data_IF_240714101045
#
_entry.id   IF_240714101045
#
_cell.length_a   1.000
_cell.length_b   1.000
_cell.length_c   1.000
_cell.angle_alpha   90.00
_cell.angle_beta   90.00
_cell.angle_gamma   90.00
#
_symmetry.space_group_name_H-M   'P 1'
#
loop_
_entity.id
_entity.type
_entity.pdbx_description
1 polymer ?
#
# COMPACT_ATOMS: atom_id res chain seq x y z
N UNK A 1 19.16 -35.73 57.27
CA UNK A 1 18.51 -34.42 57.33
C UNK A 1 19.10 -33.84 56.17
N UNK A 2 18.12 -33.37 55.91
CA UNK A 2 18.56 -32.07 54.35
C UNK A 2 19.56 -32.20 53.96
N UNK A 3 19.51 -32.23 52.47
CA UNK A 3 19.79 -30.82 51.44
C UNK A 3 20.25 -31.60 49.81
N UNK A 4 19.48 -31.56 49.18
CA UNK A 4 20.13 -30.66 47.46
C UNK A 4 18.63 -30.85 46.45
N UNK A 5 17.91 -30.43 46.18
CA UNK A 5 18.21 -29.32 44.80
C UNK A 5 17.10 -29.62 44.11
N UNK A 6 16.19 -29.68 43.86
CA UNK A 6 15.42 -29.09 42.57
C UNK A 6 15.32 -28.19 42.30
N UNK A 7 16.19 -28.14 41.01
CA UNK A 7 15.85 -27.25 40.40
C UNK A 7 14.67 -27.32 39.09
N UNK A 8 13.60 -26.10 39.48
CA UNK A 8 12.80 -25.97 39.00
C UNK A 8 12.89 -25.11 37.86
N UNK A 9 13.06 -25.67 36.78
CA UNK A 9 13.31 -25.21 35.27
C UNK A 9 11.87 -24.55 34.75
N UNK A 10 11.95 -23.02 35.31
CA UNK A 10 10.64 -22.58 34.94
C UNK A 10 10.98 -22.63 33.58
N UNK A 11 10.37 -23.31 32.84
CA UNK A 11 9.97 -23.21 31.01
C UNK A 11 9.06 -22.17 30.60
N UNK A 12 9.76 -20.49 30.62
CA UNK A 12 9.18 -19.51 30.08
C UNK A 12 8.86 -20.14 28.14
N UNK A 13 7.33 -20.66 28.42
CA UNK A 13 7.38 -21.01 26.60
C UNK A 13 6.73 -19.18 26.62
N UNK A 14 7.93 -19.25 25.90
CA UNK A 14 7.36 -18.04 25.29
C UNK A 14 6.07 -18.34 24.18
N UNK A 15 5.08 -17.41 24.57
CA UNK A 15 4.14 -17.35 24.01
C UNK A 15 4.52 -16.73 22.57
N UNK A 16 4.04 -18.01 21.73
CA UNK A 16 3.90 -17.78 19.78
C UNK A 16 2.86 -16.89 19.96
N UNK A 17 3.04 -15.15 19.49
CA UNK A 17 2.38 -14.41 19.04
C UNK A 17 1.08 -15.36 18.02
N UNK A 18 0.09 -15.05 18.56
CA UNK A 18 -1.38 -15.35 17.49
C UNK A 18 -0.94 -14.56 15.97
N UNK A 19 -1.37 -15.71 15.02
CA UNK A 19 -0.96 -15.31 13.48
C UNK A 19 -1.12 -13.54 13.51
N UNK A 20 -0.21 -12.80 13.04
CA UNK A 20 -0.64 -11.39 13.28
C UNK A 20 -1.59 -11.21 11.93
N UNK A 21 -2.82 -10.83 12.59
CA UNK A 21 -3.54 -10.62 11.10
C UNK A 21 -2.62 -9.75 9.91
N UNK A 22 -2.68 -10.24 8.78
CA UNK A 22 -2.17 -9.22 7.41
C UNK A 22 -2.35 -7.60 7.77
N UNK A 23 -1.86 -6.61 7.48
CA UNK A 23 -2.32 -4.99 7.78
C UNK A 23 -2.34 -4.66 6.16
N UNK A 24 -2.27 -5.71 5.19
CA UNK A 24 -2.35 -5.37 3.83
C UNK A 24 -3.83 -5.11 3.32
N UNK A 25 -4.82 -5.93 4.06
CA UNK A 25 -6.17 -5.47 3.69
C UNK A 25 -6.60 -4.19 3.90
N UNK A 26 -6.44 -3.81 5.28
CA UNK A 26 -6.86 -2.17 5.49
C UNK A 26 -6.18 -1.33 5.01
N UNK A 27 -5.14 -1.43 4.89
CA UNK A 27 -4.23 -0.17 4.04
C UNK A 27 -4.76 -0.25 2.91
N UNK A 28 -4.74 -1.18 1.95
CA UNK A 28 -5.17 -1.40 0.21
C UNK A 28 -6.72 -0.69 0.65
N UNK A 29 -7.56 -0.78 1.42
CA UNK A 29 -9.04 -0.31 1.78
C UNK A 29 -8.75 1.08 1.72
N UNK A 30 -7.87 1.79 2.65
CA UNK A 30 -7.43 3.14 2.71
C UNK A 30 -6.89 3.71 1.39
N UNK A 31 -6.28 3.41 1.00
CA UNK A 31 -5.29 3.74 0.11
C UNK A 31 -6.42 3.93 -1.59
N UNK A 32 -7.26 2.48 -1.61
CA UNK A 32 -8.46 2.89 -2.55
C UNK A 32 -9.44 3.81 -2.30
N UNK A 33 -9.56 4.15 -0.66
CA UNK A 33 -10.75 5.34 -0.88
C UNK A 33 -9.91 6.84 -1.33
N UNK A 34 -8.68 6.58 -0.52
CA UNK A 34 -7.81 7.59 -0.77
C UNK A 34 -7.64 8.13 -1.98
N UNK A 35 -7.80 7.22 -3.10
CA UNK A 35 -7.84 7.58 -4.48
C UNK A 35 -8.60 7.93 -5.32
N UNK A 36 -9.81 7.27 -4.60
CA UNK A 36 -11.41 7.63 -5.06
C UNK A 36 -11.60 8.92 -4.67
N UNK A 37 -11.06 9.44 -3.13
CA UNK A 37 -11.08 11.39 -2.78
C UNK A 37 -10.11 11.82 -3.47
N UNK A 38 -9.16 11.65 -3.80
CA UNK A 38 -8.22 12.47 -4.75
C UNK A 38 -9.11 12.25 -6.10
N UNK A 39 -9.40 11.75 -6.51
CA UNK A 39 -10.52 11.87 -8.05
C UNK A 39 -11.63 12.91 -7.86
N UNK A 40 -12.16 13.36 -6.66
CA UNK A 40 -13.06 14.01 -6.60
C UNK A 40 -12.49 15.62 -6.62
N UNK A 41 -11.12 15.57 -6.34
CA UNK A 41 -11.00 17.17 -6.37
C UNK A 41 -11.18 17.78 -5.68
N UNK A 42 -11.56 17.25 -4.11
CA UNK A 42 -11.80 18.62 -2.88
C UNK A 42 -11.15 19.78 -2.53
N UNK A 43 -11.21 21.12 -2.72
CA UNK A 43 -10.16 21.77 -2.40
C UNK A 43 -9.80 22.42 -1.21
N UNK A 44 -11.15 21.74 -0.51
CA UNK A 44 -10.80 21.91 1.36
C UNK A 44 -9.98 20.94 2.00
N UNK A 45 -9.44 20.24 0.98
CA UNK A 45 -9.14 18.37 1.93
C UNK A 45 -7.72 17.97 0.45
N UNK A 46 -6.88 18.28 -0.25
CA UNK A 46 -6.48 18.20 -1.43
C UNK A 46 -5.76 17.41 -0.72
N UNK A 47 -5.86 15.81 -2.11
CA UNK A 47 -4.65 14.60 -1.83
C UNK A 47 -3.77 15.11 -3.12
N UNK A 48 -3.77 16.37 -3.67
CA UNK A 48 -2.66 16.59 -4.71
C UNK A 48 -2.61 17.95 -5.02
N UNK A 49 -1.46 18.71 -5.96
CA UNK A 49 -1.62 19.93 -6.10
C UNK A 49 -3.01 20.07 -7.30
N UNK A 50 -3.88 21.28 -6.63
CA UNK A 50 -4.99 21.85 -7.46
C UNK A 50 -4.83 22.85 -8.29
N UNK A 51 -3.80 23.91 -8.11
CA UNK A 51 -3.58 25.08 -8.80
C UNK A 51 -2.52 25.53 -8.92
N UNK A 52 -1.74 26.22 -8.91
CA UNK A 52 -0.40 26.64 -8.86
C UNK A 52 0.14 27.72 -8.08
N UNK A 53 -0.97 27.90 -6.73
CA UNK A 53 -1.01 28.64 -5.94
C UNK A 53 -0.61 27.80 -4.67
N UNK A 54 -1.08 26.66 -5.01
CA UNK A 54 -0.95 25.24 -3.46
C UNK A 54 0.57 24.81 -3.19
N UNK A 55 0.59 24.94 -1.67
CA UNK A 55 2.01 24.07 -1.42
C UNK A 55 2.22 22.73 -0.81
N UNK A 56 3.01 22.49 -1.73
CA UNK A 56 2.96 20.67 -1.17
C UNK A 56 2.86 20.13 0.11
N UNK A 57 2.99 21.27 0.94
CA UNK A 57 2.74 21.34 2.51
C UNK A 57 0.96 21.04 3.16
N UNK A 58 0.49 21.79 2.20
CA UNK A 58 -0.38 21.96 2.60
C UNK A 58 -1.64 20.40 1.86
N UNK A 59 -0.89 19.91 0.68
CA UNK A 59 -1.75 18.26 0.26
C UNK A 59 -1.00 17.32 1.25
N UNK A 60 0.50 17.48 2.23
CA UNK A 60 0.75 16.23 2.42
C UNK A 60 -0.01 16.64 3.96
N UNK A 61 -0.63 17.67 4.40
CA UNK A 61 -1.23 18.00 5.76
C UNK A 61 -2.56 17.40 5.65
N UNK A 62 -3.27 17.75 4.08
CA UNK A 62 -4.32 16.80 3.82
C UNK A 62 -4.54 15.11 3.72
N UNK A 63 -3.35 14.73 3.49
CA UNK A 63 -3.01 13.26 3.38
C UNK A 63 -2.89 12.80 4.60
N UNK A 64 -2.15 13.14 5.77
CA UNK A 64 -1.87 12.54 6.88
C UNK A 64 -3.30 13.56 7.65
N UNK A 65 -3.82 14.47 7.70
CA UNK A 65 -5.44 13.87 8.17
C UNK A 65 -6.45 12.66 7.81
N UNK A 66 -6.42 12.78 6.31
CA UNK A 66 -6.46 11.73 5.44
C UNK A 66 -6.29 10.00 6.51
N UNK A 67 -5.68 10.10 6.70
CA UNK A 67 -4.61 8.49 7.38
C UNK A 67 -5.08 8.88 8.60
N UNK A 68 -5.16 9.75 9.70
CA UNK A 68 -5.55 9.72 11.12
C UNK A 68 -7.30 9.36 10.63
N UNK A 69 -7.90 10.30 10.03
CA UNK A 69 -9.54 10.00 9.94
C UNK A 69 -10.06 8.82 9.91
N UNK A 70 -9.15 8.15 8.77
CA UNK A 70 -9.88 6.64 8.06
C UNK A 70 -9.25 5.92 9.48
N UNK A 71 -8.26 5.26 9.96
CA UNK A 71 -8.23 5.14 11.24
C UNK A 71 -8.50 4.90 12.57
N UNK A 72 -9.56 6.23 12.50
CA UNK A 72 -9.88 6.46 13.82
C UNK A 72 -11.53 5.98 13.34
N UNK A 73 -12.19 6.16 12.25
CA UNK A 73 -13.47 5.23 11.58
C UNK A 73 -13.13 3.85 12.02
N UNK A 74 -12.16 3.38 11.63
CA UNK A 74 -11.85 1.64 11.58
C UNK A 74 -12.38 1.76 13.39
N UNK A 75 -10.90 1.89 13.96
CA UNK A 75 -10.99 2.20 15.84
C UNK A 75 -11.84 2.14 16.84
N UNK A 76 -12.63 2.87 15.96
CA UNK A 76 -14.10 3.53 16.88
C UNK A 76 -14.68 2.89 16.12
N UNK A 77 -15.18 2.31 14.76
CA UNK A 77 -16.21 1.57 14.44
C UNK A 77 -15.93 -0.08 15.14
N UNK A 78 -14.50 -0.66 15.33
CA UNK A 78 -14.40 -1.93 15.67
C UNK A 78 -15.09 -1.86 17.11
N UNK A 79 -14.67 -0.94 17.97
CA UNK A 79 -15.11 -1.11 19.68
C UNK A 79 -16.93 -0.92 19.74
N UNK A 80 -17.54 -0.69 18.46
CA UNK A 80 -18.72 -1.18 19.12
C UNK A 80 -19.25 -2.43 18.10
N UNK A 81 -18.89 -3.39 17.61
CA UNK A 81 -18.94 -4.60 17.07
C UNK A 81 -17.85 -5.54 18.21
N UNK A 82 -18.10 -6.40 18.88
CA UNK A 82 -16.99 -6.94 19.30
C UNK A 82 -16.65 -8.22 18.97
N UNK A 83 -16.45 -8.45 17.30
CA UNK A 83 -15.71 -9.28 16.56
C UNK A 83 -14.86 -8.86 15.73
N UNK A 84 -14.15 -7.68 15.65
CA UNK A 84 -13.18 -6.84 14.63
C UNK A 84 -11.97 -6.87 15.52
N UNK A 85 -10.60 -7.22 15.06
CA UNK A 85 -9.09 -7.34 15.68
C UNK A 85 -9.12 -6.33 16.16
N UNK A 86 -8.60 -6.34 17.46
CA UNK A 86 -7.93 -5.17 17.59
C UNK A 86 -6.35 -4.68 17.28
N UNK A 87 -5.90 -4.09 16.62
CA UNK A 87 -4.54 -3.70 16.17
C UNK A 87 -4.18 -2.99 17.11
N UNK A 88 -2.87 -3.53 17.54
CA UNK A 88 -1.81 -2.76 18.36
C UNK A 88 -1.18 -1.24 17.82
N UNK A 89 -1.03 -0.27 18.63
CA UNK A 89 -0.60 0.93 18.28
C UNK A 89 0.64 0.62 17.23
N UNK A 90 1.12 -0.05 17.34
CA UNK A 90 2.29 0.02 16.32
C UNK A 90 2.02 -0.80 14.93
N UNK A 91 1.36 -1.54 15.18
CA UNK A 91 0.40 -1.86 13.58
C UNK A 91 -0.31 -0.69 12.86
N UNK A 92 -1.13 -0.03 13.76
CA UNK A 92 -1.48 1.34 13.53
C UNK A 92 -0.97 1.94 13.00
N UNK A 93 0.47 2.86 13.93
CA UNK A 93 1.30 3.37 13.22
C UNK A 93 1.70 2.69 11.57
N UNK A 94 2.54 1.40 11.82
CA UNK A 94 2.78 0.68 10.54
C UNK A 94 1.94 1.19 9.31
N UNK A 95 0.19 0.68 9.46
CA UNK A 95 -0.90 1.08 8.28
C UNK A 95 -0.85 2.59 8.34
N UNK A 96 -0.85 3.48 9.18
CA UNK A 96 -0.71 5.05 8.99
C UNK A 96 0.49 5.62 8.24
N UNK A 97 1.85 4.82 8.31
CA UNK A 97 2.42 5.31 7.89
C UNK A 97 2.44 4.49 6.24
N UNK A 98 1.76 4.06 6.02
CA UNK A 98 1.94 3.15 4.58
C UNK A 98 1.27 4.15 3.60
N UNK A 99 -0.29 4.55 4.52
CA UNK A 99 -0.99 5.29 4.00
C UNK A 99 -0.61 6.64 3.47
N UNK A 100 0.28 7.21 4.33
CA UNK A 100 1.40 8.32 4.10
C UNK A 100 2.61 8.59 3.07
N UNK A 101 2.78 7.42 3.12
CA UNK A 101 4.28 6.85 2.06
C UNK A 101 3.62 6.86 0.83
N UNK A 102 2.65 6.01 0.33
CA UNK A 102 2.25 6.01 -0.71
C UNK A 102 2.00 6.84 -1.17
N UNK A 103 0.72 7.30 -1.11
CA UNK A 103 -0.06 8.78 -1.31
C UNK A 103 0.87 10.01 -1.29
N UNK A 104 1.87 10.47 -0.38
CA UNK A 104 3.13 11.56 -0.99
C UNK A 104 4.10 10.77 -2.18
N UNK A 105 4.35 9.50 -2.11
CA UNK A 105 4.95 9.47 -3.24
C UNK A 105 4.33 8.67 -4.49
N UNK A 106 3.06 8.83 -4.47
CA UNK A 106 2.22 8.50 -5.93
C UNK A 106 2.70 8.53 -7.14
N UNK A 107 2.94 9.65 -7.42
CA UNK A 107 3.70 10.10 -9.00
C UNK A 107 4.60 9.29 -9.24
N UNK A 108 5.68 9.32 -8.30
CA UNK A 108 6.70 8.37 -8.43
C UNK A 108 6.29 6.93 -8.76
N UNK A 109 5.77 6.28 -7.69
CA UNK A 109 4.88 4.89 -7.77
C UNK A 109 4.66 4.58 -8.91
N UNK A 110 3.55 5.33 -9.55
CA UNK A 110 3.03 5.38 -10.63
C UNK A 110 3.98 5.15 -11.76
N UNK A 111 4.54 6.04 -12.05
CA UNK A 111 5.61 6.49 -12.91
C UNK A 111 7.15 5.28 -12.89
N UNK A 112 7.14 4.62 -11.89
CA UNK A 112 7.98 3.37 -11.65
C UNK A 112 7.25 2.26 -12.11
N UNK A 113 5.80 2.49 -11.77
CA UNK A 113 5.55 0.92 -12.21
C UNK A 113 4.90 1.16 -13.82
N UNK A 114 4.76 1.95 -14.53
CA UNK A 114 4.52 1.96 -15.59
C UNK A 114 5.61 1.50 -16.81
N UNK A 115 6.62 2.44 -15.99
CA UNK A 115 8.03 2.51 -16.70
C UNK A 115 8.49 0.85 -16.48
N UNK A 116 8.19 -0.28 -15.18
CA UNK A 116 8.54 -1.33 -15.69
C UNK A 116 7.75 -1.97 -16.52
N UNK A 117 6.09 -2.06 -16.65
CA UNK A 117 5.24 -2.82 -17.21
C UNK A 117 5.65 -2.47 -18.94
N UNK A 118 5.93 -1.04 -18.83
CA UNK A 118 6.11 -0.53 -20.72
C UNK A 118 7.70 -1.44 -21.45
N UNK A 119 8.13 -1.49 -20.58
CA UNK A 119 9.82 -2.37 -20.94
C UNK A 119 9.81 -3.88 -20.77
N UNK A 120 8.89 -4.26 -20.21
CA UNK A 120 8.81 -5.87 -19.91
C UNK A 120 7.75 -6.54 -21.28
N UNK A 121 8.03 -7.83 -20.82
CA UNK A 121 6.98 -8.75 -22.06
C UNK A 121 5.49 -8.21 -21.97
N UNK A 122 5.05 -8.60 -20.42
CA UNK A 122 3.82 -7.73 -20.12
C UNK A 122 2.91 -6.94 -21.05
N UNK A 123 3.81 -5.77 -21.33
CA UNK A 123 3.45 -4.55 -22.06
C UNK A 123 3.61 -4.40 -23.76
N UNK A 124 4.07 -5.49 -24.19
CA UNK A 124 4.76 -5.15 -25.57
C UNK A 124 3.22 -6.46 -26.56
N UNK A 125 3.11 -5.47 -27.54
CA UNK A 125 2.25 -6.10 -28.09
C UNK A 125 2.49 -7.19 -28.71
N UNK A 126 3.60 -8.07 -29.25
CA UNK A 126 4.32 -8.86 -30.01
C UNK A 126 4.70 -10.32 -28.57
N UNK A 127 4.31 -9.80 -27.86
CA UNK A 127 4.51 -10.89 -26.62
C UNK A 127 3.68 -12.01 -26.48
N UNK A 128 4.35 -12.83 -25.72
CA UNK A 128 3.26 -13.78 -25.99
C UNK A 128 2.33 -14.19 -24.32
N UNK A 129 2.98 -13.09 -23.27
CA UNK A 129 2.84 -12.84 -22.02
C UNK A 129 1.93 -11.57 -22.19
N UNK A 130 1.64 -10.88 -23.29
CA UNK A 130 1.60 -9.37 -23.41
C UNK A 130 -0.24 -10.13 -22.35
N UNK A 131 -0.44 -8.52 -21.30
CA UNK A 131 -1.51 -8.54 -21.29
C UNK A 131 -2.38 -7.65 -21.82
N UNK A 132 -4.00 -8.02 -22.36
CA UNK A 132 -4.12 -7.73 -23.25
C UNK A 132 -5.11 -5.92 -22.74
N UNK A 133 -4.93 -5.09 -23.34
CA UNK A 133 -5.23 -3.70 -22.88
C UNK A 133 -6.43 -3.86 -21.89
N UNK A 134 -7.58 -4.43 -22.60
CA UNK A 134 -8.83 -4.32 -21.58
C UNK A 134 -8.57 -4.73 -20.29
N UNK A 135 -7.86 -5.63 -20.21
CA UNK A 135 -7.46 -5.90 -18.64
C UNK A 135 -5.99 -5.45 -18.03
N UNK A 136 -5.74 -4.52 -18.68
CA UNK A 136 -4.45 -3.62 -17.85
C UNK A 136 -5.36 -2.80 -16.34
N UNK A 137 -5.99 -2.35 -16.54
CA UNK A 137 -6.78 -1.50 -15.21
C UNK A 137 -7.19 -2.62 -14.33
N UNK A 138 -7.46 -3.43 -14.52
CA UNK A 138 -7.76 -4.86 -13.12
C UNK A 138 -6.77 -6.01 -13.09
N UNK A 139 -5.26 -5.31 -13.81
CA UNK A 139 -4.78 -6.81 -13.53
C UNK A 139 -3.38 -5.80 -13.03
N UNK A 140 -3.19 -4.79 -13.55
CA UNK A 140 -1.92 -3.84 -13.80
C UNK A 140 -2.05 -2.54 -12.53
N UNK A 141 -3.45 -2.17 -12.53
CA UNK A 141 -4.09 -0.91 -11.86
C UNK A 141 -3.38 0.26 -13.09
N UNK A 142 -3.31 -0.05 -13.82
CA UNK A 142 -2.77 1.04 -14.99
C UNK A 142 -4.19 1.46 -15.97
N UNK A 143 -3.82 2.89 -16.43
CA UNK A 143 -4.73 2.63 -18.00
C UNK A 143 -3.81 2.43 -18.85
N UNK A 144 -4.23 1.90 -19.91
CA UNK A 144 -3.85 1.39 -21.34
C UNK A 144 -3.16 2.76 -22.22
N UNK A 145 -4.09 3.51 -22.21
CA UNK A 145 -3.21 4.88 -22.68
C UNK A 145 -2.40 5.80 -22.01
N UNK A 146 -1.96 5.30 -21.28
CA UNK A 146 -0.95 6.18 -20.26
C UNK A 146 -2.23 7.66 -19.85
N UNK A 147 -3.09 7.47 -18.97
CA UNK A 147 -3.50 8.45 -19.09
C UNK A 147 -3.14 9.51 -17.40
N UNK A 148 -2.67 8.21 -16.35
CA UNK A 148 -1.76 8.81 -15.42
C UNK A 148 -1.07 10.17 -15.46
N UNK A 149 -0.36 9.64 -16.51
CA UNK A 149 0.80 10.90 -17.52
C UNK A 149 0.24 11.96 -17.97
N UNK A 150 -0.94 11.92 -18.45
CA UNK A 150 -1.28 12.48 -20.02
C UNK A 150 -2.48 12.94 -19.50
N UNK A 151 -3.95 12.56 -18.74
CA UNK A 151 -4.86 13.07 -18.45
C UNK A 151 -5.41 12.80 -17.46
N UNK A 152 -4.96 13.44 -16.52
CA UNK A 152 -5.76 13.32 -14.94
C UNK A 152 -6.86 13.59 -14.76
N UNK A 153 -7.68 14.44 -16.18
CA UNK A 153 -9.16 14.39 -15.62
C UNK A 153 -9.90 12.83 -16.15
N UNK A 154 -9.10 12.04 -17.17
CA UNK A 154 -9.69 10.79 -17.85
C UNK A 154 -9.12 9.26 -16.26
N UNK A 155 -8.29 9.92 -15.60
CA UNK A 155 -7.69 8.89 -14.63
C UNK A 155 -8.49 9.39 -13.49
N UNK A 156 -9.29 10.32 -13.34
CA UNK A 156 -10.49 10.43 -11.91
C UNK A 156 -11.55 9.94 -12.41
N UNK A 157 -12.14 10.01 -13.54
CA UNK A 157 -13.10 9.69 -13.94
C UNK A 157 -13.04 7.95 -13.79
N UNK A 158 -11.86 7.28 -14.16
CA UNK A 158 -11.76 5.86 -13.96
C UNK A 158 -11.50 5.58 -13.19
N UNK A 159 -10.82 5.84 -11.92
CA UNK A 159 -11.59 6.11 -10.49
C UNK A 159 -12.28 6.00 -9.68
N UNK A 160 -13.46 7.13 -10.06
CA UNK A 160 -14.79 7.14 -9.76
C UNK A 160 -15.98 6.27 -10.28
N UNK A 161 -15.29 5.32 -11.51
CA UNK A 161 -16.28 4.79 -12.19
C UNK A 161 -16.13 3.05 -12.39
N UNK A 162 -14.72 2.88 -12.35
CA UNK A 162 -14.57 1.35 -12.39
C UNK A 162 -13.99 0.81 -10.98
N UNK A 163 -15.10 0.55 -10.75
CA UNK A 163 -15.33 -0.21 -9.36
C UNK A 163 -13.52 -1.17 -8.95
N UNK A 164 -13.15 -2.31 -9.76
CA UNK A 164 -11.86 -2.75 -9.46
C UNK A 164 -10.26 -2.07 -9.95
N UNK A 165 -10.81 -0.72 -10.81
CA UNK A 165 -9.56 -0.13 -10.48
C UNK A 165 -8.53 0.49 -10.18
N UNK A 166 -9.64 1.00 -9.17
CA UNK A 166 -8.81 1.45 -7.83
C UNK A 166 -8.12 1.04 -6.38
N UNK A 167 -9.17 0.00 -6.71
CA UNK A 167 -8.64 -1.49 -5.82
C UNK A 167 -7.07 -1.88 -6.43
N UNK A 168 -7.39 -2.31 -7.47
CA UNK A 168 -5.91 -3.08 -8.14
C UNK A 168 -4.38 -1.88 -8.27
N UNK A 169 -4.69 -0.61 -8.68
CA UNK A 169 -3.96 0.15 -8.34
C UNK A 169 -3.39 0.17 -7.24
N UNK A 170 -4.52 0.42 -6.12
CA UNK A 170 -3.72 0.29 -4.39
C UNK A 170 -2.82 -0.55 -4.24
N UNK A 171 -3.03 -1.83 -4.60
CA UNK A 171 -2.53 -2.89 -4.09
C UNK A 171 -0.75 -2.89 -5.55
N UNK A 172 -1.25 -2.20 -6.12
CA UNK A 172 0.19 -2.43 -7.13
C UNK A 172 1.54 -1.16 -6.25
N UNK A 173 0.37 0.02 -6.01
CA UNK A 173 1.25 1.00 -5.09
C UNK A 173 1.94 0.44 -3.85
N UNK A 174 0.85 0.21 -3.28
CA UNK A 174 1.62 -0.62 -2.03
C UNK A 174 2.55 -1.53 -2.05
N UNK A 175 2.02 -2.45 -3.10
CA UNK A 175 3.39 -3.62 -3.27
C UNK A 175 4.45 -2.72 -3.96
N UNK A 176 4.60 -2.21 -4.82
CA UNK A 176 5.61 -1.16 -4.60
C UNK A 176 6.66 -0.45 -3.98
N UNK A 177 5.57 0.13 -2.91
CA UNK A 177 6.01 1.05 -2.00
C UNK A 177 6.83 -0.09 -0.68
N UNK A 178 6.33 -1.31 -0.55
CA UNK A 178 6.44 -1.76 0.63
C UNK A 178 7.97 -2.67 -0.35
N UNK A 179 8.17 -3.16 -1.45
CA UNK A 179 9.27 -3.65 -1.92
C UNK A 179 10.79 -2.31 -2.52
N UNK A 180 9.95 -1.08 -2.78
CA UNK A 180 11.03 -0.33 -2.94
C UNK A 180 11.32 0.66 -2.09
N UNK A 181 10.52 0.70 -1.25
CA UNK A 181 11.06 1.99 -0.25
C UNK A 181 11.04 1.34 1.39
N UNK A 182 9.85 1.01 1.78
CA UNK A 182 9.43 0.43 2.97
C UNK A 182 10.76 -0.17 3.46
N UNK A 183 10.92 -1.50 2.92
CA UNK A 183 11.31 -3.01 3.16
C UNK A 183 13.45 -2.67 2.81
N UNK A 184 13.68 -1.67 2.32
CA UNK A 184 14.55 -1.26 2.43
C UNK A 184 15.35 -0.45 2.91
N UNK A 185 14.78 0.73 3.68
CA UNK A 185 14.61 1.16 4.61
C UNK A 185 14.39 0.54 5.60
N UNK A 186 13.57 -0.22 6.36
CA UNK A 186 13.80 -1.02 7.49
C UNK A 186 14.66 -1.77 7.58
N UNK A 187 15.06 -2.38 6.30
CA UNK A 187 16.60 -3.33 6.69
C UNK A 187 17.83 -2.56 6.36
N UNK A 188 18.41 -1.25 5.85
CA UNK A 188 18.88 -0.31 6.20
C UNK A 188 18.91 0.58 7.64
N UNK A 189 18.03 0.20 9.05
CA UNK A 189 17.98 1.03 9.37
C UNK A 189 18.03 0.00 11.08
N UNK A 190 17.92 -1.21 10.25
CA UNK A 190 18.11 -2.69 11.31
C UNK A 190 17.13 -2.39 12.18
N UNK A 191 16.07 -2.27 11.60
CA UNK A 191 13.96 -1.96 12.02
C UNK A 191 13.61 -2.93 11.50
N UNK A 192 12.47 -3.75 12.10
CA UNK A 192 11.49 -4.03 11.35
C UNK A 192 9.98 -4.11 11.39
N UNK A 193 9.45 -4.02 10.60
CA UNK A 193 7.68 -4.07 10.28
C UNK A 193 7.15 -5.32 10.77
N UNK A 194 5.94 -4.77 11.74
CA UNK A 194 5.35 -6.00 11.97
C UNK A 194 4.93 -7.26 11.46
N UNK A 195 4.74 -7.18 10.11
CA UNK A 195 4.58 -7.75 8.72
C UNK A 195 6.05 -8.45 8.09
N UNK A 196 6.67 -7.45 8.69
CA UNK A 196 8.65 -7.72 7.95
C UNK A 196 8.08 -6.75 6.30
N UNK A 197 7.63 -6.20 6.09
CA UNK A 197 7.43 -5.70 4.72
C UNK A 197 6.93 -6.41 4.31
N UNK A 198 6.18 -7.60 4.09
CA UNK A 198 5.89 -9.06 3.00
C UNK A 198 4.86 -8.04 1.86
N UNK A 199 4.90 -8.44 0.65
CA UNK A 199 4.29 -8.15 -0.22
C UNK A 199 3.23 -9.91 -0.42
N UNK A 200 1.92 -9.93 0.71
CA UNK A 200 1.40 -11.32 0.47
C UNK A 200 0.32 -11.47 -0.25
N UNK A 201 -0.56 -10.49 -0.60
CA UNK A 201 -1.70 -9.81 -1.84
C UNK A 201 -1.57 -9.76 -2.85
N UNK A 202 -0.62 -9.85 -3.46
CA UNK A 202 0.13 -9.99 -4.94
C UNK A 202 0.66 -11.42 -5.16
N UNK A 203 -0.96 -12.51 -5.82
CA UNK A 203 0.01 -13.92 -5.98
C UNK A 203 0.41 -13.97 -7.18
N UNK A 204 0.30 -13.23 -8.15
CA UNK A 204 0.92 -13.25 -9.79
C UNK A 204 2.30 -12.91 -9.24
N UNK A 205 3.51 -14.69 -9.88
CA UNK A 205 4.57 -13.90 -9.49
C UNK A 205 4.99 -13.83 -10.41
N UNK A 206 4.72 -13.39 -11.90
CA UNK A 206 5.48 -12.33 -12.67
C UNK A 206 5.10 -10.92 -12.36
N UNK A 207 3.86 -10.65 -12.13
CA UNK A 207 3.82 -9.12 -10.98
C UNK A 207 4.51 -9.06 -10.53
N UNK A 208 5.26 -9.87 -9.61
CA UNK A 208 5.71 -9.59 -8.08
C UNK A 208 6.82 -9.42 -8.32
N UNK A 209 7.74 -10.21 -9.60
CA UNK A 209 9.04 -10.42 -10.00
C UNK A 209 9.37 -8.91 -10.90
N UNK A 210 8.32 -8.36 -11.03
CA UNK A 210 8.45 -7.41 -12.20
C UNK A 210 8.75 -5.76 -11.33
N UNK A 211 8.00 -5.88 -10.24
CA UNK A 211 7.98 -4.86 -8.86
C UNK A 211 9.40 -4.88 -8.05
N UNK A 212 10.29 -6.16 -8.46
CA UNK A 212 11.80 -6.09 -7.53
C UNK A 212 12.49 -5.34 -7.89
N UNK A 213 13.10 -4.75 -6.79
CA UNK A 213 14.02 -3.46 -7.62
C UNK A 213 15.15 -4.25 -8.68
N UNK A 214 15.77 -3.63 -9.28
CA UNK A 214 16.80 -4.47 -10.01
C UNK A 214 17.87 -4.28 -9.42
N UNK A 215 18.12 -5.64 -9.55
CA UNK A 215 19.59 -5.99 -8.62
C UNK A 215 20.85 -4.95 -9.40
N UNK A 216 21.76 -4.05 -9.26
CA UNK A 216 22.86 -3.77 -9.93
C UNK A 216 23.82 -4.84 -10.11
N UNK A 217 23.76 -5.78 -11.00
CA UNK A 217 25.06 -6.66 -11.40
C UNK A 217 26.16 -5.58 -11.51
#
# INVERSE_FOLDING_TARGET
>A
NVEKSVENVETTVEEKPSPSQSLHPLTIDAIEEAFRFRAQNVTTSPLRLLDSNMEWFEVQYSIMKFADRFLEKYTKGSKKKNEEPTWTEEELQTIGGRIVGVLVRLDDLEWEWKHRVSTSTLGQPESPDMIPYNQWKSILGLHPDNVEQRCTKTLDMALLEEKDFARARAERMLALFLLCVEGPAMKASGNRSPDDSEVDFIQDSTQLNLMMPKVKE
#
